data_IF_856317758449
#
_entry.id   IF_856317758449
#
_cell.length_a   1.000
_cell.length_b   1.000
_cell.length_c   1.000
_cell.angle_alpha   90.00
_cell.angle_beta   90.00
_cell.angle_gamma   90.00
#
_symmetry.space_group_name_H-M   'P 1'
#
loop_
_entity.id
_entity.type
_entity.pdbx_description
1 polymer ?
#
# COMPACT_ATOMS: atom_id res chain seq x y z
N UNK A 1 -4.01 -40.22 10.03
CA UNK A 1 -3.86 -39.41 8.71
C UNK A 1 -5.73 -38.41 8.60
N UNK A 2 -5.35 -37.88 9.58
CA UNK A 2 -6.94 -36.28 9.34
C UNK A 2 -6.89 -36.41 8.76
N UNK A 3 -7.87 -36.38 7.82
CA UNK A 3 -8.55 -35.86 6.38
C UNK A 3 -8.73 -34.45 6.46
N UNK A 4 -8.38 -33.34 6.45
CA UNK A 4 -8.25 -31.84 6.43
C UNK A 4 -9.28 -31.17 6.18
N UNK A 5 -10.30 -30.98 6.53
CA UNK A 5 -11.58 -30.20 6.26
C UNK A 5 -11.28 -29.13 4.77
N UNK A 6 -11.37 -29.78 3.55
CA UNK A 6 -11.09 -28.77 2.44
C UNK A 6 -11.99 -28.34 2.08
N UNK A 7 -13.29 -28.14 2.80
CA UNK A 7 -14.53 -27.54 2.11
C UNK A 7 -14.31 -25.93 2.46
N UNK A 8 -14.19 -26.04 3.50
CA UNK A 8 -13.98 -24.31 4.59
C UNK A 8 -12.89 -23.30 3.58
N UNK A 9 -12.08 -23.94 3.29
CA UNK A 9 -10.61 -23.25 2.39
C UNK A 9 -11.04 -22.82 1.53
N UNK A 10 -11.89 -23.60 0.76
CA UNK A 10 -12.43 -23.36 -1.60
C UNK A 10 -13.29 -22.23 -0.79
N UNK A 11 -14.29 -22.54 -0.12
CA UNK A 11 -15.14 -21.17 0.45
C UNK A 11 -14.90 -20.02 0.47
N UNK A 12 -13.32 -19.36 1.02
CA UNK A 12 -12.87 -18.55 1.87
C UNK A 12 -12.38 -17.36 0.89
N UNK A 13 -11.88 -18.62 -0.25
CA UNK A 13 -10.88 -17.81 -1.45
C UNK A 13 -11.74 -17.21 -2.36
N UNK A 14 -12.93 -18.03 -2.39
CA UNK A 14 -13.90 -17.49 -3.45
C UNK A 14 -14.89 -15.98 -3.17
N UNK A 15 -15.26 -16.04 -1.84
CA UNK A 15 -15.63 -15.11 -1.19
C UNK A 15 -14.78 -13.97 -1.15
N UNK A 16 -13.30 -13.68 -1.21
CA UNK A 16 -12.37 -12.68 -1.20
C UNK A 16 -12.06 -12.27 -2.57
N UNK A 17 -12.51 -13.50 -3.32
CA UNK A 17 -12.69 -13.02 -5.08
C UNK A 17 -13.49 -12.51 -5.30
N UNK A 18 -14.78 -12.62 -4.58
CA UNK A 18 -15.94 -11.84 -5.14
C UNK A 18 -15.79 -10.72 -4.78
N UNK A 19 -15.38 -10.30 -3.22
CA UNK A 19 -15.08 -9.19 -2.52
C UNK A 19 -14.34 -8.30 -3.69
N UNK A 20 -13.32 -8.74 -3.66
CA UNK A 20 -12.44 -8.13 -4.64
C UNK A 20 -12.77 -7.70 -5.80
N UNK A 21 -13.39 -8.15 -6.64
CA UNK A 21 -14.00 -7.61 -8.03
C UNK A 21 -15.38 -6.74 -7.63
N UNK A 22 -15.66 -7.09 -6.47
CA UNK A 22 -16.77 -5.79 -6.35
C UNK A 22 -16.32 -4.52 -5.72
N UNK A 23 -15.62 -4.40 -4.68
CA UNK A 23 -14.43 -3.56 -4.10
C UNK A 23 -14.36 -2.70 -5.56
N UNK A 24 -13.37 -3.36 -6.74
CA UNK A 24 -12.60 -2.71 -7.86
C UNK A 24 -13.42 -2.42 -8.99
N UNK A 25 -14.71 -3.00 -8.51
CA UNK A 25 -16.00 -2.49 -9.67
C UNK A 25 -16.74 -0.71 -9.27
N UNK A 26 -16.81 -0.97 -7.59
CA UNK A 26 -16.91 0.52 -6.91
C UNK A 26 -16.49 1.27 -6.85
N UNK A 27 -14.75 1.22 -6.90
CA UNK A 27 -14.08 2.30 -6.53
C UNK A 27 -13.60 2.77 -8.20
N UNK A 28 -13.31 2.09 -9.59
CA UNK A 28 -13.86 1.88 -10.86
C UNK A 28 -14.65 3.12 -11.43
N UNK A 29 -16.00 3.21 -10.61
CA UNK A 29 -16.92 3.95 -10.78
C UNK A 29 -16.71 5.72 -10.28
N UNK A 30 -15.35 5.87 -9.52
CA UNK A 30 -14.88 7.32 -9.11
C UNK A 30 -13.36 7.20 -9.89
N UNK A 31 -12.79 6.65 -9.73
CA UNK A 31 -11.04 6.32 -10.64
C UNK A 31 -11.42 5.40 -11.61
N UNK A 32 -11.25 6.71 -12.56
CA UNK A 32 -11.23 5.98 -14.28
C UNK A 32 -9.76 6.17 -14.73
N UNK A 33 -9.84 4.60 -15.61
CA UNK A 33 -8.66 4.18 -15.65
C UNK A 33 -7.90 3.33 -14.77
N UNK A 34 -6.53 2.98 -14.56
CA UNK A 34 -5.89 2.84 -13.45
C UNK A 34 -5.94 1.84 -12.83
N UNK A 35 -6.34 0.72 -13.51
CA UNK A 35 -7.19 -0.49 -12.76
C UNK A 35 -5.89 -1.47 -12.87
N UNK A 36 -4.62 -1.73 -13.32
CA UNK A 36 -3.82 -2.40 -12.69
C UNK A 36 -3.28 -1.79 -11.09
N UNK A 37 -2.93 -0.71 -11.28
CA UNK A 37 -2.48 -0.10 -10.12
C UNK A 37 -3.78 -0.24 -9.17
N UNK A 38 -4.86 0.18 -9.59
CA UNK A 38 -5.83 -0.06 -8.45
C UNK A 38 -6.07 -1.80 -7.49
N UNK A 39 -5.51 -2.38 -8.73
CA UNK A 39 -5.59 -4.02 -8.22
C UNK A 39 -4.07 -3.93 -7.12
N UNK A 40 -3.65 -3.47 -7.29
CA UNK A 40 -1.93 -3.34 -6.53
C UNK A 40 -2.26 -2.53 -5.14
N UNK A 41 -2.75 -1.65 -5.68
CA UNK A 41 -3.46 -0.73 -4.07
C UNK A 41 -4.52 -1.99 -3.22
N UNK A 42 -5.51 -2.59 -4.07
CA UNK A 42 -6.04 -3.38 -3.12
C UNK A 42 -5.56 -4.84 -2.38
N UNK A 43 -4.46 -5.24 -3.73
CA UNK A 43 -3.65 -6.60 -3.32
C UNK A 43 -2.69 -5.94 -1.95
N UNK A 44 -1.96 -4.77 -1.78
CA UNK A 44 -1.55 -4.05 -0.65
C UNK A 44 -2.17 -4.21 0.17
N UNK A 45 -3.68 -3.96 0.50
CA UNK A 45 -4.62 -3.69 1.52
C UNK A 45 -5.13 -5.23 2.48
N UNK A 46 -5.35 -6.07 0.95
CA UNK A 46 -5.48 -7.74 1.12
C UNK A 46 -4.02 -8.47 2.01
N UNK A 47 -3.46 -7.76 1.39
CA UNK A 47 -1.92 -8.37 2.29
C UNK A 47 -1.73 -7.79 3.23
N UNK A 48 -2.58 -6.84 4.35
CA UNK A 48 -2.21 -6.08 5.41
C UNK A 48 -1.43 -5.48 5.57
N UNK A 49 -1.18 -5.06 4.34
CA UNK A 49 0.22 -3.68 4.31
C UNK A 49 -0.11 -2.19 4.27
N UNK A 50 1.03 -1.56 3.76
CA UNK A 50 1.03 -0.35 3.84
C UNK A 50 1.34 0.31 2.13
N UNK A 51 0.64 1.47 2.11
CA UNK A 51 0.93 1.88 -0.07
C UNK A 51 1.71 2.92 0.56
N UNK A 52 2.39 3.15 -0.51
CA UNK A 52 3.28 5.01 -0.71
C UNK A 52 2.78 5.22 -2.19
N UNK A 53 1.95 6.28 -2.40
CA UNK A 53 1.79 6.79 -3.68
C UNK A 53 2.50 7.72 -3.91
N UNK A 54 3.41 7.90 -5.14
CA UNK A 54 4.80 8.63 -5.49
C UNK A 54 4.36 9.51 -7.00
N UNK A 55 3.63 10.39 -7.03
CA UNK A 55 3.18 11.03 -8.03
C UNK A 55 3.23 12.75 -8.26
N UNK A 56 2.91 13.33 -9.27
CA UNK A 56 2.69 14.55 -9.06
C UNK A 56 1.13 15.01 -8.56
N UNK A 57 1.00 16.34 -8.20
CA UNK A 57 -0.66 16.77 -7.51
C UNK A 57 -1.41 16.48 -8.96
N UNK A 58 -3.09 16.39 -8.42
CA UNK A 58 -4.08 16.54 -9.20
C UNK A 58 -4.13 15.27 -10.13
N UNK A 59 -3.46 13.72 -9.59
CA UNK A 59 -3.67 12.88 -10.28
C UNK A 59 -4.67 11.57 -9.15
N UNK A 60 -5.61 12.35 -8.53
CA UNK A 60 -6.60 11.69 -8.08
C UNK A 60 -6.31 10.60 -6.87
N UNK A 61 -5.08 10.82 -6.19
CA UNK A 61 -4.45 9.63 -5.30
C UNK A 61 -5.62 9.68 -3.83
N UNK A 62 -6.19 11.01 -3.81
CA UNK A 62 -7.32 11.46 -2.12
C UNK A 62 -8.43 10.71 -3.17
N UNK A 63 -8.72 10.86 -4.15
CA UNK A 63 -10.17 10.17 -4.90
C UNK A 63 -9.83 8.58 -4.23
N UNK A 64 -9.00 8.48 -4.89
CA UNK A 64 -8.68 6.63 -4.70
C UNK A 64 -8.95 6.03 -3.50
N UNK A 65 -7.95 6.79 -2.64
CA UNK A 65 -8.07 6.53 -0.99
C UNK A 65 -9.52 6.42 -0.52
N UNK A 66 -10.29 8.05 -0.49
CA UNK A 66 -11.38 7.77 0.03
C UNK A 66 -12.05 6.54 -1.02
N UNK A 67 -12.30 6.66 -2.64
CA UNK A 67 -13.00 5.32 -2.92
C UNK A 67 -12.97 4.21 -2.35
N UNK A 68 -11.44 3.78 -1.95
CA UNK A 68 -11.26 2.76 -1.01
C UNK A 68 -12.43 2.43 0.22
N UNK A 69 -11.86 3.18 0.76
CA UNK A 69 -12.46 3.42 2.52
C UNK A 69 -13.80 3.32 2.26
N UNK A 70 -14.96 4.25 1.56
CA UNK A 70 -16.12 4.05 1.45
C UNK A 70 -16.89 2.39 0.31
N UNK A 71 -15.95 1.84 -0.24
CA UNK A 71 -16.06 0.53 -0.57
C UNK A 71 -15.76 -0.51 -0.14
N UNK A 72 -14.81 -0.70 0.76
CA UNK A 72 -14.57 -1.53 2.26
C UNK A 72 -15.06 -0.71 3.26
N UNK A 73 -16.12 -0.10 3.15
CA UNK A 73 -16.97 0.57 4.80
C UNK A 73 -16.03 1.19 5.91
N UNK A 74 -15.10 1.40 5.34
CA UNK A 74 -13.95 1.49 6.68
C UNK A 74 -13.96 3.10 7.29
N UNK A 75 -13.74 3.24 8.27
CA UNK A 75 -13.56 4.78 8.60
C UNK A 75 -12.51 5.29 8.05
N UNK A 76 -12.35 6.57 7.61
CA UNK A 76 -11.71 7.47 6.89
C UNK A 76 -11.18 8.69 7.42
N UNK A 77 -9.86 8.54 7.44
CA UNK A 77 -9.03 9.83 7.82
C UNK A 77 -8.30 10.77 7.07
N UNK A 78 -8.14 11.91 6.70
CA UNK A 78 -6.78 12.62 5.70
C UNK A 78 -5.95 13.70 7.09
N UNK A 79 -5.02 12.61 6.90
CA UNK A 79 -4.00 13.85 7.67
C UNK A 79 -3.06 14.87 6.41
N UNK A 80 -3.29 16.05 6.21
CA UNK A 80 -2.21 16.64 5.58
C UNK A 80 -0.98 16.92 6.18
N UNK A 81 0.28 16.46 5.44
CA UNK A 81 1.44 16.43 6.29
C UNK A 81 2.36 17.93 5.81
N UNK A 82 2.38 18.71 6.97
CA UNK A 82 3.07 20.15 6.99
C UNK A 82 4.11 20.02 7.92
N UNK A 83 5.03 21.26 7.17
CA UNK A 83 6.34 21.17 8.02
C UNK A 83 6.77 21.48 9.60
N UNK A 84 4.88 22.32 9.80
CA UNK A 84 4.49 22.26 11.35
C UNK A 84 4.04 21.27 11.92
N UNK A 85 3.28 20.44 11.27
CA UNK A 85 2.94 19.07 12.04
C UNK A 85 3.95 18.32 12.85
N UNK A 86 3.38 18.42 14.23
CA UNK A 86 3.98 17.84 15.46
C UNK A 86 3.54 16.36 15.96
N UNK A 87 4.34 15.51 15.99
CA UNK A 87 3.77 14.11 16.60
C UNK A 87 2.29 13.84 16.84
N UNK A 88 2.49 14.81 17.82
CA UNK A 88 1.53 14.34 18.88
C UNK A 88 -0.06 14.93 18.15
N UNK A 89 -0.10 15.64 16.93
CA UNK A 89 -1.46 15.74 15.78
C UNK A 89 -1.80 14.56 15.36
N UNK A 90 -1.08 13.74 15.39
CA UNK A 90 -1.30 12.38 14.81
C UNK A 90 -1.90 11.51 15.53
N UNK A 91 -0.86 11.22 16.91
CA UNK A 91 -1.20 10.42 17.82
C UNK A 91 -2.10 10.87 18.90
N UNK A 92 -2.54 12.70 19.24
CA UNK A 92 -3.22 12.58 19.87
C UNK A 92 -2.43 13.20 21.01
N UNK A 93 -3.04 13.37 22.18
CA UNK A 93 -2.63 14.23 23.41
C UNK A 93 -3.33 14.09 24.76
N UNK A 94 -2.79 13.85 26.10
CA UNK A 94 -3.63 14.17 27.26
C UNK A 94 -4.14 15.72 27.03
N UNK A 95 -5.37 16.04 27.32
CA UNK A 95 -6.04 17.13 27.50
C UNK A 95 -6.45 17.07 28.65
N UNK A 96 -6.09 18.57 29.52
CA UNK A 96 -6.52 18.70 30.64
C UNK A 96 -7.84 19.22 30.95
N UNK A 97 -8.40 18.23 31.27
CA UNK A 97 -10.29 19.34 31.47
C UNK A 97 -10.16 19.77 33.26
N UNK A 98 -10.52 21.46 33.26
CA UNK A 98 -11.01 22.19 33.97
C UNK A 98 -12.01 21.71 34.81
N UNK A 99 -13.45 20.97 34.46
CA UNK A 99 -14.17 20.86 35.10
C UNK A 99 -14.43 19.40 35.76
N UNK A 100 -13.50 18.91 35.29
CA UNK A 100 -13.48 17.29 36.10
C UNK A 100 -12.07 17.29 36.82
N UNK A 101 -11.08 18.06 36.56
CA UNK A 101 -9.88 18.21 37.03
C UNK A 101 -8.76 17.19 36.96
N UNK A 102 -9.38 16.51 35.65
CA UNK A 102 -8.71 15.36 35.32
C UNK A 102 -8.01 15.47 33.72
N UNK A 103 -7.11 14.70 33.53
CA UNK A 103 -6.43 14.60 31.89
C UNK A 103 -7.39 13.55 31.25
N UNK A 104 -7.68 14.04 29.89
CA UNK A 104 -8.21 12.88 29.47
C UNK A 104 -7.71 12.74 28.00
N UNK A 105 -7.57 11.77 27.44
CA UNK A 105 -7.18 11.34 26.31
C UNK A 105 -7.80 11.81 24.73
N UNK A 106 -7.14 12.44 24.42
CA UNK A 106 -7.96 13.08 22.96
C UNK A 106 -7.26 12.57 21.71
N UNK A 107 -7.99 11.65 20.80
CA UNK A 107 -7.72 10.61 20.19
C UNK A 107 -6.94 11.49 18.68
N UNK A 108 -5.79 11.33 17.93
CA UNK A 108 -5.55 11.84 17.12
C UNK A 108 -5.94 11.35 15.36
N UNK A 109 -5.25 11.77 14.69
CA UNK A 109 -5.90 11.29 12.94
C UNK A 109 -5.47 9.77 12.92
N UNK A 110 -4.59 9.34 13.98
CA UNK A 110 -3.96 7.60 13.62
C UNK A 110 -5.27 6.67 14.10
N UNK A 111 -6.01 6.84 14.94
CA UNK A 111 -7.29 6.70 14.99
C UNK A 111 -8.22 6.07 14.13
N UNK A 112 -8.05 5.71 13.06
CA UNK A 112 -8.49 5.09 11.84
C UNK A 112 -8.94 3.90 11.74
N UNK A 113 -9.46 3.59 10.49
CA UNK A 113 -9.16 1.95 9.42
C UNK A 113 -8.31 2.35 8.33
N UNK A 114 -8.94 3.68 7.62
CA UNK A 114 -8.24 3.70 6.46
C UNK A 114 -7.76 5.68 6.74
N UNK A 115 -6.30 5.78 7.16
CA UNK A 115 -5.97 6.80 7.15
C UNK A 115 -5.29 7.44 5.55
N UNK A 116 -5.51 8.14 5.17
CA UNK A 116 -4.53 9.03 4.16
C UNK A 116 -3.77 10.13 4.57
N UNK A 117 -2.49 9.77 4.36
CA UNK A 117 -1.11 10.87 4.84
C UNK A 117 -0.85 11.31 3.69
N UNK A 118 -1.08 12.98 3.30
CA UNK A 118 -0.95 13.22 2.53
C UNK A 118 0.08 14.18 2.50
N UNK A 119 1.60 14.06 1.69
CA UNK A 119 2.51 14.88 1.43
C UNK A 119 3.19 13.94 2.83
N UNK A 120 3.88 13.37 3.05
CA UNK A 120 4.43 12.32 4.23
C UNK A 120 5.84 13.59 3.85
N UNK A 121 6.34 13.74 3.00
CA UNK A 121 7.71 14.06 2.69
C UNK A 121 7.76 15.61 3.07
N UNK A 122 6.93 16.43 2.98
CA UNK A 122 6.85 17.78 3.85
C UNK A 122 7.08 18.05 5.04
N UNK A 123 7.13 16.92 6.06
CA UNK A 123 6.63 17.10 7.35
C UNK A 123 8.25 15.93 7.92
N UNK A 124 8.72 17.12 9.29
CA UNK A 124 10.13 16.67 9.91
C UNK A 124 10.35 15.61 9.99
N UNK A 125 11.43 14.67 9.89
CA UNK A 125 11.66 12.77 10.33
C UNK A 125 10.95 12.64 11.60
N UNK A 126 10.60 13.78 12.61
CA UNK A 126 9.82 13.05 13.77
C UNK A 126 8.64 13.12 13.82
N UNK A 127 8.24 13.81 13.14
CA UNK A 127 6.72 13.13 13.09
C UNK A 127 6.43 11.80 11.92
N UNK A 128 7.14 11.92 10.84
CA UNK A 128 7.33 10.46 9.57
C UNK A 128 7.23 9.52 10.97
N UNK A 129 7.98 9.55 12.01
CA UNK A 129 8.47 7.99 13.01
C UNK A 129 7.23 7.88 13.09
N UNK A 130 6.73 8.93 13.90
CA UNK A 130 5.25 8.39 14.38
C UNK A 130 4.45 7.65 13.82
N UNK A 131 4.36 8.39 12.48
CA UNK A 131 3.83 7.48 11.45
C UNK A 131 3.90 6.23 11.17
N UNK A 132 4.93 6.00 11.41
CA UNK A 132 5.32 5.14 10.62
C UNK A 132 5.76 3.67 11.70
N UNK A 133 6.34 4.22 13.06
CA UNK A 133 5.52 3.35 14.14
C UNK A 133 4.47 2.91 14.12
N UNK A 134 3.16 3.76 14.38
CA UNK A 134 2.08 3.28 14.16
C UNK A 134 2.07 1.95 13.16
N UNK A 135 2.42 2.15 12.03
CA UNK A 135 1.91 1.45 11.08
C UNK A 135 2.70 0.18 11.30
N UNK A 136 3.84 0.20 12.16
CA UNK A 136 4.70 -0.85 12.19
C UNK A 136 3.73 -2.08 13.86
N UNK A 137 3.72 -1.30 14.34
CA UNK A 137 3.06 -1.87 16.07
C UNK A 137 1.76 -1.83 15.67
N UNK A 138 0.84 -1.17 15.11
CA UNK A 138 -0.75 -1.55 15.12
C UNK A 138 -1.00 -0.27 16.40
N UNK A 139 -0.03 0.28 17.01
CA UNK A 139 -0.28 0.88 18.46
C UNK A 139 0.52 2.07 18.59
N UNK A 140 -0.01 3.12 19.24
CA UNK A 140 0.28 4.28 19.43
C UNK A 140 0.76 4.43 21.06
N UNK A 141 1.81 5.03 21.00
CA UNK A 141 2.35 5.22 22.44
C UNK A 141 2.57 6.80 23.18
N UNK A 142 1.80 7.46 23.94
CA UNK A 142 1.93 8.38 24.30
C UNK A 142 2.06 8.60 25.64
N UNK A 143 2.64 9.56 25.97
CA UNK A 143 3.31 9.42 27.55
C UNK A 143 3.29 8.58 28.80
N UNK A 144 3.98 7.13 28.26
CA UNK A 144 3.92 5.74 28.55
C UNK A 144 2.68 4.85 28.74
N UNK A 145 1.60 5.55 28.07
CA UNK A 145 0.31 4.84 28.36
C UNK A 145 0.22 4.14 26.39
N UNK A 146 0.10 2.93 26.32
CA UNK A 146 -0.09 2.02 24.89
C UNK A 146 -1.69 2.04 24.41
N UNK A 147 -1.98 2.53 23.59
CA UNK A 147 -3.11 2.73 22.65
C UNK A 147 -3.20 1.61 21.51
N UNK A 148 -4.14 0.61 21.75
CA UNK A 148 -3.81 -0.37 20.05
C UNK A 148 -5.35 0.67 19.19
N UNK A 149 -4.54 0.03 17.80
CA UNK A 149 -5.23 1.12 16.61
C UNK A 149 -6.23 -0.08 16.11
N UNK A 150 -7.70 0.58 15.75
CA UNK A 150 -8.37 -0.32 15.33
C UNK A 150 -8.02 -1.45 14.17
N UNK A 151 -8.89 -2.53 14.11
CA UNK A 151 -8.47 -3.30 12.82
C UNK A 151 -9.76 -3.28 12.02
N UNK A 152 -9.02 -3.53 10.54
CA UNK A 152 -7.59 -3.15 9.90
C UNK A 152 -7.47 -1.46 10.05
N UNK A 153 -5.93 -1.53 9.68
CA UNK A 153 -5.29 -0.69 9.71
C UNK A 153 -4.77 -0.44 8.70
N UNK A 154 -5.32 0.63 7.99
CA UNK A 154 -4.33 0.51 6.62
C UNK A 154 -3.49 2.26 6.14
N UNK A 155 -2.41 2.47 6.30
CA UNK A 155 -2.38 3.53 5.49
C UNK A 155 -1.78 3.95 4.30
N UNK A 156 -2.37 4.74 3.22
CA UNK A 156 -2.03 5.22 2.30
C UNK A 156 -1.39 6.46 2.23
N UNK A 157 -0.05 6.47 2.07
CA UNK A 157 0.68 7.49 2.20
C UNK A 157 0.76 8.23 0.80
N UNK A 158 1.16 9.68 0.73
CA UNK A 158 1.19 10.09 -0.69
C UNK A 158 2.53 11.01 -0.64
N UNK A 159 3.45 11.23 -1.81
CA UNK A 159 4.65 12.02 -1.54
C UNK A 159 5.03 12.76 -3.29
N UNK A 160 5.05 13.97 -3.00
CA UNK A 160 5.79 14.28 -4.34
C UNK A 160 6.86 14.38 -4.97
N UNK A 161 7.51 13.63 -6.06
CA UNK A 161 8.60 14.10 -5.92
C UNK A 161 9.27 14.66 -6.27
N UNK A 162 8.34 15.72 -6.97
CA UNK A 162 9.09 17.37 -7.56
C UNK A 162 9.48 18.27 -7.11
N UNK A 163 9.06 18.53 -5.41
CA UNK A 163 9.41 19.31 -4.38
C UNK A 163 10.19 18.84 -3.66
N UNK A 164 11.06 20.07 -4.26
CA UNK A 164 13.06 19.92 -4.01
C UNK A 164 12.86 20.92 -2.48
N UNK A 165 12.09 22.31 -2.22
CA UNK A 165 12.03 23.28 -1.11
C UNK A 165 11.37 22.56 -0.09
N UNK A 166 11.69 22.65 1.21
CA UNK A 166 10.96 22.25 2.46
C UNK A 166 10.64 20.61 2.71
N UNK A 167 11.28 19.53 1.75
CA UNK A 167 10.46 18.51 1.78
C UNK A 167 11.95 17.39 2.64
N UNK A 168 11.73 16.40 3.25
CA UNK A 168 12.57 15.91 4.01
C UNK A 168 12.01 14.12 3.05
N UNK A 169 13.05 13.84 2.50
CA UNK A 169 12.84 12.25 2.29
C UNK A 169 13.25 11.14 3.18
N UNK A 170 11.94 10.42 2.76
CA UNK A 170 11.75 9.15 4.12
C UNK A 170 13.36 8.77 3.73
N UNK A 171 13.54 8.06 5.11
CA UNK A 171 15.23 7.17 4.77
C UNK A 171 14.32 6.09 4.33
N UNK A 172 15.55 5.42 3.47
CA UNK A 172 15.65 4.03 3.07
C UNK A 172 14.90 3.08 3.99
N UNK A 173 15.58 2.74 5.21
CA UNK A 173 14.89 2.11 6.70
C UNK A 173 13.22 2.15 7.03
N UNK A 174 13.03 3.67 6.59
CA UNK A 174 11.08 3.91 6.73
C UNK A 174 10.70 3.40 5.31
N UNK A 175 11.08 3.51 4.19
CA UNK A 175 10.83 3.47 2.79
C UNK A 175 10.23 1.75 3.07
N UNK A 176 10.82 1.15 3.17
CA UNK A 176 10.69 -0.53 3.64
C UNK A 176 9.85 -0.60 4.43
N UNK A 177 8.99 -0.03 5.29
CA UNK A 177 7.83 -0.23 5.96
C UNK A 177 6.74 -0.71 5.01
N UNK A 178 6.69 0.38 3.74
CA UNK A 178 5.51 0.38 3.08
C UNK A 178 5.54 -1.01 1.86
N UNK A 179 4.47 -1.70 2.15
CA UNK A 179 4.18 -3.27 1.10
C UNK A 179 4.27 -2.71 -0.43
N UNK A 180 3.78 -1.60 -0.88
CA UNK A 180 4.39 -1.29 -2.24
C UNK A 180 4.55 -0.50 -2.20
N UNK A 181 4.99 0.23 -3.14
CA UNK A 181 5.29 1.77 -3.89
C UNK A 181 4.78 1.91 -5.28
N UNK A 182 3.36 2.80 -5.40
CA UNK A 182 2.92 2.87 -6.97
C UNK A 182 2.95 4.30 -7.11
N UNK A 183 3.08 4.33 -8.48
CA UNK A 183 2.79 5.49 -9.05
C UNK A 183 1.03 5.07 -10.28
N UNK A 184 0.07 6.41 -10.51
CA UNK A 184 -0.70 6.36 -10.85
C UNK A 184 -0.01 6.82 -12.54
N UNK A 185 0.81 7.99 -12.37
CA UNK A 185 0.55 8.60 -13.72
C UNK A 185 -0.22 9.41 -14.41
N UNK A 186 0.20 10.29 -15.44
CA UNK A 186 -1.05 10.84 -15.72
C UNK A 186 -2.12 10.04 -16.71
N UNK A 187 -2.79 10.08 -16.53
CA UNK A 187 -4.14 9.76 -17.35
C UNK A 187 -3.72 9.84 -19.10
N UNK A 188 -4.14 8.70 -19.69
CA UNK A 188 -4.24 9.06 -21.49
C UNK A 188 -5.93 10.06 -21.82
N UNK A 189 -5.53 10.81 -23.27
CA UNK A 189 -6.42 11.44 -23.37
C UNK A 189 -7.69 11.01 -23.57
N UNK A 190 -7.85 9.85 -23.92
CA UNK A 190 -9.03 8.67 -23.44
C UNK A 190 -9.38 8.85 -22.21
N UNK A 191 -8.88 8.73 -20.87
CA UNK A 191 -8.96 8.82 -19.73
C UNK A 191 -9.51 9.63 -19.26
N UNK A 192 -8.87 10.75 -20.01
CA UNK A 192 -8.91 12.47 -19.05
C UNK A 192 -10.08 12.90 -19.81
N UNK A 193 -10.67 12.60 -20.84
CA UNK A 193 -12.13 12.89 -21.69
C UNK A 193 -13.04 12.50 -20.60
N UNK A 194 -12.82 11.01 -20.10
CA UNK A 194 -14.10 10.39 -19.45
C UNK A 194 -14.14 10.89 -18.03
N UNK A 195 -13.09 11.23 -17.70
CA UNK A 195 -13.26 12.29 -16.33
C UNK A 195 -14.03 13.77 -16.43
N UNK A 196 -12.85 13.80 -17.61
CA UNK A 196 -14.66 15.54 -17.87
C UNK A 196 -15.99 14.99 -17.66
N UNK A 197 -16.07 13.82 -19.02
CA UNK A 197 -17.23 13.40 -18.97
C UNK A 197 -18.19 13.43 -18.16
N UNK A 198 -17.74 12.07 -17.23
CA UNK A 198 -18.42 11.87 -16.10
C UNK A 198 -18.49 13.03 -15.02
N UNK A 199 -17.63 14.34 -14.73
CA UNK A 199 -18.04 14.85 -14.14
C UNK A 199 -19.06 16.00 -15.06
N UNK A 200 -19.12 16.40 -15.59
CA UNK A 200 -20.09 17.45 -16.89
C UNK A 200 -21.75 16.53 -16.15
N UNK A 201 -21.94 15.59 -16.74
CA UNK A 201 -23.20 14.14 -16.42
C UNK A 201 -23.53 14.65 -15.12
N UNK A 202 -22.24 14.60 -13.95
CA UNK A 202 -22.62 14.27 -12.59
C UNK A 202 -23.19 15.86 -11.96
N UNK A 203 -23.03 16.71 -12.67
CA UNK A 203 -23.45 18.26 -12.11
C UNK A 203 -22.49 18.82 -11.14
N UNK A 204 -22.06 17.90 -10.04
CA UNK A 204 -21.51 17.94 -8.58
C UNK A 204 -20.31 17.55 -8.56
N UNK A 205 -19.48 18.03 -7.56
CA UNK A 205 -18.14 17.14 -7.13
C UNK A 205 -18.07 16.19 -6.06
N UNK A 206 -19.31 15.66 -5.57
CA UNK A 206 -18.96 14.77 -4.97
C UNK A 206 -19.79 13.61 -5.65
N UNK A 207 -18.60 12.20 -5.69
CA UNK A 207 -18.87 11.02 -5.66
C UNK A 207 -19.09 10.21 -4.74
N UNK A 208 -20.63 9.61 -4.72
CA UNK A 208 -20.48 8.23 -3.90
C UNK A 208 -20.36 6.83 -4.48
N UNK A 209 -19.04 6.08 -3.58
CA UNK A 209 -18.84 5.20 -3.99
C UNK A 209 -20.00 4.09 -3.33
N UNK A 210 -20.11 3.21 -3.62
CA UNK A 210 -21.10 2.31 -3.55
C UNK A 210 -20.27 1.05 -2.64
N UNK A 211 -20.98 1.08 -0.97
CA UNK A 211 -20.39 0.28 -0.09
C UNK A 211 -20.17 -1.24 -0.69
N UNK A 212 -19.49 -1.97 -0.56
CA UNK A 212 -18.93 -3.83 -1.87
C UNK A 212 -18.65 -4.13 -0.14
N UNK A 213 -18.06 -3.83 0.54
CA UNK A 213 -17.56 -4.65 2.21
C UNK A 213 -17.61 -4.18 3.52
N UNK A 214 -17.44 -4.35 4.69
CA UNK A 214 -17.13 -3.94 5.61
C UNK A 214 -15.85 -4.61 6.27
N UNK A 215 -15.51 -3.94 7.33
CA UNK A 215 -14.15 -4.48 8.38
C UNK A 215 -13.49 -6.05 8.28
N UNK A 216 -14.91 -6.46 8.75
CA UNK A 216 -15.00 -7.56 9.15
C UNK A 216 -14.74 -8.82 7.75
N UNK A 217 -15.48 -8.60 6.67
CA UNK A 217 -15.39 -8.71 5.54
C UNK A 217 -14.04 -8.65 4.79
N UNK A 218 -13.33 -7.43 5.44
CA UNK A 218 -12.26 -7.47 4.91
C UNK A 218 -10.93 -8.08 5.73
N UNK A 219 -11.00 -8.47 7.06
CA UNK A 219 -10.44 -9.10 7.80
C UNK A 219 -10.00 -11.19 7.51
N UNK A 220 -11.93 -11.11 7.11
CA UNK A 220 -11.92 -12.89 6.34
C UNK A 220 -10.94 -13.02 5.15
N UNK A 221 -11.12 -11.32 4.42
CA UNK A 221 -10.43 -11.61 2.84
C UNK A 221 -9.15 -11.79 3.34
N UNK A 222 -8.41 -10.55 4.10
CA UNK A 222 -7.22 -11.28 4.51
C UNK A 222 -6.48 -12.11 4.96
N UNK A 223 -7.66 -13.22 5.50
CA UNK A 223 -6.93 -14.31 6.53
C UNK A 223 -6.79 -15.68 5.29
N UNK A 224 -7.99 -15.28 4.47
CA UNK A 224 -8.13 -16.13 2.88
C UNK A 224 -7.12 -15.89 2.08
N UNK A 225 -6.16 -14.83 2.20
CA UNK A 225 -4.77 -14.55 1.40
C UNK A 225 -3.63 -15.25 2.20
N UNK A 226 -3.71 -15.53 3.31
CA UNK A 226 -2.47 -16.13 4.04
C UNK A 226 -2.70 -17.65 3.80
N UNK A 227 -3.80 -18.06 2.52
CA UNK A 227 -3.77 -19.40 2.96
C UNK A 227 -3.80 -19.95 1.60
N UNK A 228 -3.24 -19.04 0.73
CA UNK A 228 -2.86 -19.50 -0.74
C UNK A 228 -1.65 -19.84 -0.95
N UNK A 229 -1.58 -21.16 -1.53
CA UNK A 229 -0.13 -21.57 -1.74
C UNK A 229 0.83 -21.63 -2.26
N UNK A 230 1.61 -21.24 -2.01
CA UNK A 230 2.89 -20.90 -2.51
C UNK A 230 4.11 -22.05 -3.32
N UNK A 231 4.01 -22.35 -3.82
CA UNK A 231 5.09 -23.39 -4.24
C UNK A 231 6.31 -22.65 -3.88
N UNK A 232 6.98 -24.20 -3.49
CA UNK A 232 8.75 -23.86 -3.16
C UNK A 232 9.54 -23.55 -4.27
N UNK A 233 9.04 -23.91 -5.64
CA UNK A 233 9.92 -23.19 -6.42
C UNK A 233 9.94 -21.43 -6.85
N UNK A 234 8.56 -21.22 -6.57
CA UNK A 234 7.99 -19.65 -6.77
C UNK A 234 8.93 -18.62 -5.72
N UNK A 235 8.68 -19.24 -4.47
CA UNK A 235 9.08 -18.86 -3.15
C UNK A 235 10.62 -18.78 -3.07
N UNK A 236 11.54 -19.84 -3.72
CA UNK A 236 13.03 -19.74 -4.40
C UNK A 236 13.23 -18.85 -5.32
N UNK A 237 12.23 -18.41 -6.15
CA UNK A 237 12.31 -17.16 -7.24
C UNK A 237 12.07 -16.24 -7.01
N UNK A 238 10.85 -15.55 -5.95
CA UNK A 238 11.19 -14.75 -5.01
C UNK A 238 12.40 -14.18 -4.20
N UNK A 239 13.22 -15.01 -3.71
CA UNK A 239 13.92 -15.00 -3.31
C UNK A 239 15.39 -14.55 -4.02
N UNK A 240 15.57 -15.49 -5.09
CA UNK A 240 16.42 -14.75 -6.06
C UNK A 240 16.49 -13.58 -6.78
N UNK A 241 15.03 -12.87 -7.00
CA UNK A 241 15.01 -11.65 -7.56
C UNK A 241 15.85 -10.54 -6.42
N UNK A 242 14.91 -11.08 -4.87
CA UNK A 242 15.45 -9.94 -4.05
C UNK A 242 17.56 -10.01 -4.21
N UNK A 243 17.76 -10.81 -3.90
CA UNK A 243 19.39 -11.71 -3.98
C UNK A 243 19.78 -11.27 -5.04
N UNK A 244 19.28 -11.17 -5.97
CA UNK A 244 20.13 -10.48 -7.77
C UNK A 244 19.98 -9.05 -7.62
N UNK A 245 18.87 -8.08 -7.01
CA UNK A 245 19.50 -6.69 -6.43
C UNK A 245 20.45 -5.88 -5.92
N UNK A 246 20.74 -7.15 -4.88
CA UNK A 246 22.31 -6.97 -4.06
C UNK A 246 23.36 -6.78 -4.51
N UNK A 247 23.65 -7.89 -5.98
CA UNK A 247 24.76 -8.36 -6.85
C UNK A 247 24.46 -7.40 -7.98
N UNK A 248 23.57 -6.41 -8.12
CA UNK A 248 23.29 -5.46 -9.34
C UNK A 248 24.44 -4.29 -9.27
N UNK A 249 24.76 -3.79 -10.32
CA UNK A 249 26.66 -2.81 -10.47
C UNK A 249 25.79 -1.61 -10.25
N UNK A 250 24.66 -1.24 -10.44
CA UNK A 250 24.00 0.28 -10.15
C UNK A 250 23.55 0.37 -8.67
N UNK A 251 23.51 -1.08 -7.92
CA UNK A 251 22.73 -0.50 -6.62
C UNK A 251 24.04 -0.40 -5.49
N UNK A 252 23.69 0.19 -4.63
CA UNK A 252 24.86 0.56 -3.64
C UNK A 252 23.85 -0.76 -1.84
N UNK A 253 22.70 -0.17 -1.94
CA UNK A 253 21.61 -1.32 -0.99
C UNK A 253 20.81 -2.09 -1.76
N UNK A 254 20.77 -3.41 -2.21
CA UNK A 254 19.58 -4.25 -2.32
C UNK A 254 18.31 -4.32 -1.81
N UNK A 255 17.70 -5.08 -1.90
CA UNK A 255 16.17 -5.39 -1.30
C UNK A 255 16.43 -6.05 -0.12
N UNK A 256 16.21 -5.76 1.07
CA UNK A 256 16.55 -7.00 2.50
C UNK A 256 15.00 -7.78 2.26
N UNK A 257 16.01 -9.27 3.12
CA UNK A 257 14.51 -10.24 3.46
C UNK A 257 12.79 -9.69 3.30
N UNK A 258 12.90 -8.65 4.01
CA UNK A 258 11.26 -8.04 3.76
C UNK A 258 10.76 -7.62 2.59
N UNK A 259 11.92 -7.70 0.97
CA UNK A 259 11.42 -7.15 0.32
C UNK A 259 10.75 -8.43 -0.48
N UNK A 260 11.80 -9.89 -0.12
CA UNK A 260 11.43 -11.44 -0.59
C UNK A 260 9.99 -11.48 -0.22
N UNK A 261 9.67 -10.98 1.29
CA UNK A 261 8.33 -11.27 1.99
C UNK A 261 7.20 -10.78 1.05
N UNK A 262 7.77 -9.23 0.68
CA UNK A 262 6.58 -8.30 0.04
C UNK A 262 6.26 -8.83 -1.13
N UNK A 263 6.99 -9.60 -1.86
CA UNK A 263 6.66 -10.40 -3.04
C UNK A 263 5.53 -11.48 -2.53
N UNK A 264 6.10 -12.33 -2.15
CA UNK A 264 5.57 -13.68 -1.36
C UNK A 264 3.43 -12.67 -1.12
N UNK A 265 3.56 -11.70 -0.33
CA UNK A 265 2.22 -11.23 0.15
C UNK A 265 1.71 -10.60 -1.03
N UNK A 266 1.87 -9.77 -1.43
CA UNK A 266 1.75 -8.89 -2.92
C UNK A 266 0.83 -10.29 -3.93
N UNK A 267 1.91 -11.12 -3.95
CA UNK A 267 1.46 -11.75 -4.87
C UNK A 267 0.45 -13.04 -4.71
N UNK A 268 0.22 -13.44 -3.58
CA UNK A 268 -1.03 -14.08 -2.83
C UNK A 268 -1.87 -13.22 -2.81
N UNK A 269 -1.73 -12.18 -2.38
CA UNK A 269 -3.14 -11.20 -2.64
C UNK A 269 -3.35 -10.90 -4.03
N UNK A 270 -2.58 -10.82 -4.94
CA UNK A 270 -3.14 -10.65 -6.22
C UNK A 270 -3.21 -11.65 -7.18
N UNK A 271 -3.34 -13.22 -6.82
CA UNK A 271 -3.41 -14.31 -6.86
C UNK A 271 -5.18 -14.54 -6.49
N UNK A 272 -5.62 -13.90 -5.19
CA UNK A 272 -7.10 -13.93 -4.93
C UNK A 272 -8.16 -13.21 -5.62
N UNK A 273 -7.34 -12.02 -5.67
CA UNK A 273 -8.25 -11.03 -6.77
C UNK A 273 -8.12 -11.81 -8.09
N UNK A 274 -7.08 -12.12 -8.45
CA UNK A 274 -7.75 -13.10 -9.95
C UNK A 274 -8.33 -14.49 -9.93
N UNK A 275 -8.78 -14.96 -9.15
CA UNK A 275 -9.86 -16.09 -8.61
C UNK A 275 -8.58 -17.69 -8.91
N UNK A 276 -7.43 -17.14 -7.73
CA UNK A 276 -6.90 -18.63 -7.92
C UNK A 276 -6.22 -18.44 -6.43
N UNK A 277 -6.06 -19.67 -6.07
CA UNK A 277 -5.65 -20.24 -4.59
C UNK A 277 -3.84 -20.65 -4.65
N UNK A 278 -3.27 -19.98 -5.74
CA UNK A 278 -2.06 -20.53 -5.54
C UNK A 278 -1.23 -18.99 -6.30
N UNK A 279 -0.16 -18.94 -5.83
CA UNK A 279 0.79 -17.94 -6.66
C UNK A 279 1.32 -18.72 -8.27
N UNK A 280 1.30 -17.66 -8.83
CA UNK A 280 2.24 -17.90 -10.37
C UNK A 280 3.36 -16.77 -10.74
N UNK A 281 4.34 -17.08 -11.66
CA UNK A 281 5.10 -16.40 -11.38
C UNK A 281 5.09 -15.46 -11.88
N UNK A 282 3.80 -15.03 -12.43
CA UNK A 282 3.37 -13.59 -13.57
C UNK A 282 2.75 -12.78 -12.29
N UNK A 283 2.57 -13.34 -11.51
CA UNK A 283 1.57 -12.54 -10.26
C UNK A 283 3.04 -12.11 -9.65
N UNK A 284 4.31 -12.53 -9.39
CA UNK A 284 5.53 -11.81 -8.46
C UNK A 284 6.18 -11.23 -9.80
N UNK A 285 6.19 -11.35 -10.96
CA UNK A 285 6.64 -10.17 -11.84
C UNK A 285 5.67 -9.04 -11.55
N UNK A 286 4.41 -9.55 -11.95
CA UNK A 286 3.34 -7.79 -11.91
C UNK A 286 3.46 -7.17 -10.55
N UNK A 287 4.37 -7.66 -9.07
CA UNK A 287 4.06 -7.05 -7.96
C UNK A 287 5.67 -6.94 -8.15
N UNK A 288 6.24 -7.36 -8.64
CA UNK A 288 7.72 -7.09 -8.21
C UNK A 288 8.72 -5.39 -8.53
N UNK A 289 8.15 -4.75 -9.09
CA UNK A 289 8.51 -3.02 -9.17
C UNK A 289 7.80 -2.59 -8.53
N UNK A 290 6.40 -2.51 -7.87
CA UNK A 290 5.87 -1.89 -6.87
C UNK A 290 6.72 -2.30 -5.12
N UNK A 291 6.73 -3.71 -5.04
CA UNK A 291 7.83 -4.25 -3.69
C UNK A 291 9.34 -3.89 -3.65
N UNK A 292 9.83 -3.87 -5.03
CA UNK A 292 11.39 -4.04 -4.67
C UNK A 292 11.84 -1.86 -5.20
N UNK A 293 11.02 -1.93 -6.09
CA UNK A 293 12.10 -0.37 -6.40
C UNK A 293 12.05 0.43 -5.46
N UNK A 294 10.89 1.10 -4.23
CA UNK A 294 12.02 1.83 -3.13
C UNK A 294 12.61 1.07 -2.04
N UNK A 295 12.65 -0.13 -2.28
CA UNK A 295 13.91 -0.69 -1.42
C UNK A 295 15.34 -1.00 -1.85
N UNK A 296 15.84 -0.22 -2.93
CA UNK A 296 16.71 -0.40 -4.15
C UNK A 296 17.62 0.94 -3.73
N UNK A 297 18.39 1.32 -3.34
CA UNK A 297 19.57 2.68 -3.44
C UNK A 297 20.29 2.15 -4.68
N UNK A 298 20.22 3.63 -5.14
CA UNK A 298 21.47 3.37 -6.12
C UNK A 298 22.94 4.18 -5.77
N UNK A 299 23.73 3.85 -6.35
CA UNK A 299 25.37 4.28 -6.26
C UNK A 299 24.80 5.90 -6.51
N UNK A 300 25.81 6.15 -5.60
CA UNK A 300 25.96 7.96 -5.89
C UNK A 300 26.50 8.46 -7.16
N UNK A 301 27.45 7.39 -7.90
CA UNK A 301 28.10 7.92 -8.77
C UNK A 301 26.80 7.68 -10.11
N UNK A 302 25.80 7.49 -10.05
CA UNK A 302 25.01 7.42 -10.81
C UNK A 302 23.37 8.16 -10.91
N UNK A 303 24.02 8.47 -9.75
CA UNK A 303 22.56 9.79 -9.50
C UNK A 303 22.14 10.62 -10.57
N UNK A 304 23.22 11.24 -11.16
CA UNK A 304 23.28 12.24 -12.27
C UNK A 304 22.68 11.70 -13.84
N UNK A 305 22.52 9.48 -13.54
CA UNK A 305 21.60 9.53 -14.53
C UNK A 305 20.41 9.35 -14.79
N UNK A 306 19.72 8.59 -15.28
CA UNK A 306 18.04 8.09 -14.98
C UNK A 306 18.13 6.73 -14.66
N UNK A 307 19.13 6.33 -14.35
CA UNK A 307 18.64 5.24 -13.88
C UNK A 307 17.92 5.19 -12.65
N UNK A 308 16.99 4.52 -12.47
CA UNK A 308 15.73 4.00 -10.98
C UNK A 308 16.25 2.60 -10.60
N UNK A 309 15.64 2.67 -9.58
CA UNK A 309 14.92 1.35 -8.68
C UNK A 309 14.25 0.58 -9.76
N UNK A 310 13.60 0.90 -10.16
CA UNK A 310 12.70 0.17 -10.85
C UNK A 310 13.17 -0.25 -12.26
N UNK A 311 13.94 0.32 -13.20
CA UNK A 311 14.94 0.10 -14.05
C UNK A 311 15.72 -1.54 -13.44
N UNK A 312 16.73 -1.31 -12.45
CA UNK A 312 17.14 -2.28 -11.59
C UNK A 312 16.13 -3.87 -11.65
N UNK A 313 14.99 -3.20 -10.98
CA UNK A 313 14.14 -3.94 -10.61
C UNK A 313 13.53 -4.77 -12.29
N UNK A 314 13.22 -4.21 -13.13
CA UNK A 314 12.87 -4.38 -14.76
C UNK A 314 14.33 -5.21 -15.32
N UNK A 315 15.64 -5.13 -15.13
CA UNK A 315 16.94 -5.40 -15.49
C UNK A 315 16.76 -7.11 -15.08
N UNK A 316 16.61 -7.12 -13.39
CA UNK A 316 16.39 -8.13 -12.91
C UNK A 316 15.53 -9.42 -13.22
N UNK A 317 14.72 -8.89 -13.05
CA UNK A 317 13.16 -9.68 -13.70
C UNK A 317 13.70 -10.32 -15.27
N UNK A 318 14.54 -9.83 -16.17
CA UNK A 318 14.89 -9.93 -17.34
C UNK A 318 16.09 -11.04 -17.03
N UNK A 319 16.75 -10.97 -16.04
CA UNK A 319 17.73 -11.97 -15.94
C UNK A 319 17.45 -13.33 -15.25
N UNK A 320 16.85 -13.47 -14.35
CA UNK A 320 16.25 -14.26 -13.23
C UNK A 320 15.16 -15.42 -14.14
N UNK A 321 15.94 -16.29 -13.87
CA UNK A 321 15.28 -17.89 -14.92
C UNK A 321 13.63 -18.26 -13.90
N UNK A 322 12.34 -17.88 -14.73
CA UNK A 322 11.37 -18.17 -13.98
C UNK A 322 11.14 -19.85 -13.86
N UNK A 323 10.81 -19.86 -12.70
CA UNK A 323 9.97 -21.65 -12.20
C UNK A 323 9.54 -22.22 -12.87
N UNK A 324 9.76 -23.77 -13.91
CA UNK A 324 8.94 -24.29 -14.77
C UNK A 324 9.61 -23.88 -16.25
N UNK A 325 10.60 -23.04 -16.56
CA UNK A 325 10.65 -22.53 -17.64
C UNK A 325 11.81 -23.58 -18.13
N UNK A 326 11.82 -24.61 -18.63
CA UNK A 326 12.92 -25.24 -19.92
C UNK A 326 13.71 -24.22 -19.95
N UNK A 327 14.96 -24.70 -19.98
CA UNK A 327 15.97 -23.56 -20.75
C UNK A 327 15.74 -23.62 -21.91
#
# INVERSE_FOLDING_TARGET
IEVGDWSSDVCSSDLATALSREVLASVGRAVVGKREELELVLAAVLAGGHVLLEDFPGLGKTLAARSFAQALGLEFTRAQFTPDLLPGDLTGSFLFDPRRQEFSFREGPLFTNLLLADEVNRTPPKTQAALLEAMQEGQITVEGTTFPLARPFHVIATANPVEHEGTYRLPEAQLDRFLARLSFGYPDAQEEWSVLDRRIARRREEQTVPRAADAADLLAAQEAVETVRVDPSVGRYCVALAAATRGHRAVRLGASPRGSLALVLLARALAVIRGRDYIAPEDVKAVAVPALAHRISIRPELWMTSVTGADVVREVLSGTPVPGARP
#
